data_IF_699597454989
#
_entry.id   IF_699597454989
#
_cell.length_a   1.000
_cell.length_b   1.000
_cell.length_c   1.000
_cell.angle_alpha   90.00
_cell.angle_beta   90.00
_cell.angle_gamma   90.00
#
_symmetry.space_group_name_H-M   'P 1'
#
loop_
_entity.id
_entity.type
_entity.pdbx_description
1 polymer ?
#
# COMPACT_ATOMS: atom_id res chain seq x y z
N UNK A 1 0.85 -14.41 -9.95
CA UNK A 1 1.19 -13.62 -9.10
C UNK A 1 2.48 -13.30 -9.35
N UNK A 2 3.21 -13.08 -10.71
CA UNK A 2 4.35 -11.99 -10.69
C UNK A 2 4.03 -10.30 -10.61
N UNK A 3 2.51 -10.08 -10.43
CA UNK A 3 2.43 -8.46 -10.19
C UNK A 3 2.39 -8.47 -8.72
N UNK A 4 2.23 -9.47 -7.67
CA UNK A 4 2.07 -9.78 -6.40
C UNK A 4 3.78 -9.05 -5.94
N UNK A 5 4.58 -10.29 -6.66
CA UNK A 5 6.05 -10.07 -6.27
C UNK A 5 6.88 -8.79 -6.82
N UNK A 6 6.65 -8.47 -7.76
CA UNK A 6 7.37 -7.02 -8.23
C UNK A 6 6.79 -5.88 -7.68
N UNK A 7 5.34 -6.06 -7.46
CA UNK A 7 5.01 -5.44 -6.51
C UNK A 7 4.92 -4.66 -5.09
N UNK A 8 3.60 -5.49 -4.36
CA UNK A 8 3.57 -4.84 -3.26
C UNK A 8 4.80 -5.86 -2.21
N UNK A 9 4.81 -7.22 -2.60
CA UNK A 9 6.21 -7.55 -1.57
C UNK A 9 7.59 -6.86 -2.18
N UNK A 10 7.95 -6.53 -3.04
CA UNK A 10 8.91 -6.04 -3.44
C UNK A 10 9.27 -4.48 -2.45
N UNK A 11 7.91 -3.86 -2.73
CA UNK A 11 7.87 -2.42 -1.99
C UNK A 11 7.83 -2.17 -0.35
N UNK A 12 7.33 -3.52 -0.10
CA UNK A 12 7.26 -3.58 1.27
C UNK A 12 8.96 -3.75 1.81
N UNK A 13 9.83 -4.88 1.51
CA UNK A 13 10.77 -4.90 1.22
C UNK A 13 11.97 -3.58 1.35
N UNK A 14 11.19 -3.36 0.32
CA UNK A 14 12.07 -1.79 0.11
C UNK A 14 11.73 -1.07 1.06
N UNK A 15 10.33 -0.71 1.45
CA UNK A 15 10.39 0.11 2.43
C UNK A 15 10.79 -0.20 3.79
N UNK A 16 10.64 -1.53 3.74
CA UNK A 16 11.64 -1.70 5.35
C UNK A 16 12.80 -1.35 5.52
N UNK A 17 13.90 -1.84 4.79
CA UNK A 17 14.75 -1.63 4.68
C UNK A 17 15.66 -0.51 4.13
N UNK A 18 14.77 0.77 4.40
CA UNK A 18 14.87 2.37 4.54
C UNK A 18 14.66 2.53 6.57
N UNK A 19 14.77 1.98 7.04
CA UNK A 19 14.82 1.75 8.51
C UNK A 19 13.51 2.76 8.72
N UNK A 20 12.57 2.85 8.21
CA UNK A 20 11.10 3.53 8.41
C UNK A 20 10.42 2.58 9.67
N UNK A 21 9.33 2.94 10.04
CA UNK A 21 8.80 2.00 11.14
C UNK A 21 7.81 1.13 10.32
N UNK A 22 7.48 0.09 11.22
CA UNK A 22 6.83 -1.27 10.12
C UNK A 22 5.52 -0.46 9.71
N UNK A 23 4.78 -0.03 10.39
CA UNK A 23 3.33 0.81 10.21
C UNK A 23 3.63 1.77 8.97
N UNK A 24 5.10 2.54 8.81
CA UNK A 24 5.07 3.62 7.80
C UNK A 24 5.37 2.77 6.39
N UNK A 25 5.97 1.97 6.89
CA UNK A 25 6.68 0.66 5.16
C UNK A 25 4.90 0.30 4.86
N UNK A 26 4.02 -0.60 5.54
CA UNK A 26 2.71 -0.79 5.20
C UNK A 26 2.16 0.13 4.27
N UNK A 27 2.06 1.38 4.95
CA UNK A 27 1.09 2.89 4.64
C UNK A 27 1.74 3.21 2.80
N UNK A 28 3.17 3.07 2.99
CA UNK A 28 4.22 3.60 2.07
C UNK A 28 3.72 2.43 0.78
N UNK A 29 3.82 0.88 1.22
CA UNK A 29 3.75 -0.06 0.11
C UNK A 29 2.10 0.16 -0.28
N UNK A 30 1.02 0.85 0.06
CA UNK A 30 -0.33 0.94 0.15
C UNK A 30 -0.56 2.01 -0.68
N UNK A 31 0.40 3.23 -0.46
CA UNK A 31 0.28 3.58 -1.63
C UNK A 31 0.70 3.81 -2.74
N UNK A 32 2.04 2.80 -3.14
CA UNK A 32 2.65 2.50 -4.42
C UNK A 32 1.90 1.80 -4.94
N UNK A 33 1.26 0.73 -4.41
CA UNK A 33 0.10 -0.24 -5.26
C UNK A 33 -1.05 0.54 -5.30
N UNK A 34 -1.45 1.30 -5.05
CA UNK A 34 -2.54 2.20 -5.11
C UNK A 34 -2.42 3.36 -6.53
N UNK A 35 -1.56 3.75 -5.87
CA UNK A 35 -0.65 5.00 -7.46
C UNK A 35 -0.41 3.82 -8.65
N UNK A 36 0.34 2.87 -8.44
CA UNK A 36 0.28 1.90 -9.91
C UNK A 36 -0.78 1.30 -10.60
N UNK A 37 -1.97 1.41 -9.41
CA UNK A 37 -3.40 0.63 -10.72
C UNK A 37 -4.07 1.07 -9.15
N UNK A 38 -5.37 1.46 -10.38
CA UNK A 38 -6.57 2.27 -10.00
C UNK A 38 -7.33 0.90 -9.81
N UNK A 39 -7.89 0.96 -8.55
CA UNK A 39 -8.49 0.46 -7.39
C UNK A 39 -9.80 -0.15 -8.12
N UNK A 40 -10.06 -1.47 -8.22
CA UNK A 40 -11.13 -2.28 -8.90
C UNK A 40 -12.08 -2.01 -8.23
N UNK A 41 -12.07 -2.26 -7.00
CA UNK A 41 -12.99 -1.94 -5.56
C UNK A 41 -14.02 -0.77 -5.81
N UNK A 42 -12.99 0.29 -6.24
CA UNK A 42 -13.42 1.60 -6.30
C UNK A 42 -13.96 1.93 -7.40
N UNK A 43 -13.37 1.69 -8.58
CA UNK A 43 -13.77 1.13 -10.04
C UNK A 43 -15.15 0.43 -9.99
N UNK A 44 -15.36 -0.41 -9.70
CA UNK A 44 -16.67 -0.94 -9.86
C UNK A 44 -18.19 -0.23 -9.02
N UNK A 45 -17.24 0.59 -7.67
CA UNK A 45 -18.31 1.51 -7.03
C UNK A 45 -18.62 2.80 -7.58
N UNK A 46 -17.62 3.58 -7.70
CA UNK A 46 -17.84 4.84 -8.07
C UNK A 46 -17.30 5.31 -9.19
N UNK A 47 -16.39 4.50 -9.96
CA UNK A 47 -16.10 4.08 -11.88
C UNK A 47 -14.75 4.72 -11.66
N UNK A 48 -14.70 4.46 -13.00
CA UNK A 48 -12.73 4.28 -13.70
C UNK A 48 -12.27 5.86 -13.32
N UNK A 49 -12.91 6.74 -13.19
CA UNK A 49 -12.55 8.34 -12.91
C UNK A 49 -12.03 8.51 -11.87
N UNK A 50 -13.00 8.32 -10.88
CA UNK A 50 -12.86 8.03 -9.55
C UNK A 50 -11.73 7.45 -8.96
N UNK A 51 -11.48 6.24 -9.34
CA UNK A 51 -10.51 5.12 -9.08
C UNK A 51 -8.92 5.51 -9.35
N UNK A 52 -9.10 6.45 -10.68
CA UNK A 52 -7.77 7.23 -11.51
C UNK A 52 -7.13 8.23 -10.51
N UNK A 53 -8.33 9.02 -9.78
CA UNK A 53 -8.21 10.49 -9.43
C UNK A 53 -7.37 9.88 -7.41
N UNK A 54 -8.22 8.83 -7.14
CA UNK A 54 -7.40 8.21 -5.83
C UNK A 54 -6.30 7.89 -6.52
N UNK A 55 -5.71 7.17 -7.08
CA UNK A 55 -4.63 6.69 -8.02
C UNK A 55 -3.07 7.95 -7.78
N UNK A 56 -4.17 9.32 -8.76
CA UNK A 56 -3.21 10.10 -8.57
C UNK A 56 -2.84 10.71 -7.21
N UNK A 57 -3.71 10.96 -6.39
CA UNK A 57 -3.69 11.59 -5.29
C UNK A 57 -2.56 10.27 -4.20
N UNK A 58 -2.56 8.89 -4.39
CA UNK A 58 -1.91 8.11 -3.84
C UNK A 58 -0.30 8.74 -4.61
N UNK A 59 -0.32 8.80 -5.58
CA UNK A 59 0.66 9.22 -6.15
C UNK A 59 1.67 10.23 -6.16
N UNK A 60 1.12 11.46 -5.75
CA UNK A 60 1.60 12.69 -5.02
C UNK A 60 1.98 12.53 -3.75
N UNK A 61 1.61 11.50 -3.01
CA UNK A 61 1.62 11.28 -1.49
C UNK A 61 3.13 11.16 -1.33
N UNK A 62 3.32 9.96 -2.16
CA UNK A 62 4.30 8.84 -2.02
C UNK A 62 6.14 9.48 -1.99
N UNK A 63 6.45 10.50 -2.37
CA UNK A 63 7.71 11.19 -2.62
C UNK A 63 7.50 12.02 -1.28
N UNK A 64 6.62 12.29 -0.69
CA UNK A 64 6.99 13.08 0.44
C UNK A 64 7.33 12.37 1.90
N UNK A 65 7.90 13.33 2.92
CA UNK A 65 8.69 12.94 3.81
C UNK A 65 7.77 13.98 5.33
N UNK A 66 8.34 13.10 6.23
CA UNK A 66 7.79 14.25 7.58
C UNK A 66 7.34 14.72 7.93
N UNK A 67 6.34 16.24 8.50
CA UNK A 67 5.59 16.23 8.79
C UNK A 67 4.79 16.63 7.82
N UNK A 68 5.22 17.11 6.29
CA UNK A 68 4.57 17.34 5.17
C UNK A 68 3.78 15.93 4.55
N UNK A 69 4.35 14.40 4.71
CA UNK A 69 3.95 12.94 4.28
C UNK A 69 2.53 12.77 5.77
N UNK A 70 3.03 13.48 6.79
CA UNK A 70 2.20 12.96 7.87
C UNK A 70 0.84 13.87 7.35
N UNK A 71 1.27 15.31 6.90
CA UNK A 71 -0.21 16.31 6.61
C UNK A 71 -0.83 15.25 5.13
N UNK A 72 -0.46 15.31 4.37
CA UNK A 72 -0.80 14.86 3.44
C UNK A 72 -1.81 13.65 3.46
N UNK A 73 -1.21 12.42 4.29
CA UNK A 73 -1.74 10.95 4.44
C UNK A 73 -2.71 11.23 5.32
N UNK A 74 -2.86 12.15 6.00
CA UNK A 74 -3.68 12.30 7.21
C UNK A 74 -5.75 12.77 6.43
N UNK A 75 -5.18 14.13 5.43
CA UNK A 75 -5.87 14.61 4.85
C UNK A 75 -6.28 13.21 3.54
N UNK A 76 -5.59 12.50 2.95
CA UNK A 76 -6.06 11.52 1.98
C UNK A 76 -7.07 10.50 2.33
N UNK A 77 -6.53 10.14 3.59
CA UNK A 77 -7.43 8.86 4.22
C UNK A 77 -9.00 9.71 4.86
N UNK A 78 -8.86 11.09 5.01
CA UNK A 78 -10.23 12.15 5.26
C UNK A 78 -10.51 11.67 4.50
N UNK A 79 -10.40 12.12 3.39
CA UNK A 79 -11.32 12.08 1.65
C UNK A 79 -11.35 10.65 1.55
N UNK A 80 -10.36 9.63 1.54
CA UNK A 80 -11.23 8.33 1.31
C UNK A 80 -12.61 7.76 2.31
N UNK A 81 -12.83 8.64 3.43
CA UNK A 81 -13.84 8.47 4.34
C UNK A 81 -15.23 8.90 4.24
N UNK A 82 -15.02 10.52 3.64
CA UNK A 82 -16.26 11.56 3.53
C UNK A 82 -15.83 12.20 2.39
N UNK A 83 -16.86 13.03 1.78
CA UNK A 83 -18.35 12.54 2.17
C UNK A 83 -19.03 11.63 1.67
N UNK A 84 -18.50 10.78 0.66
CA UNK A 84 -18.85 9.41 0.61
C UNK A 84 -17.55 8.41 0.34
N UNK A 85 -17.74 7.25 1.27
CA UNK A 85 -16.59 6.22 1.21
C UNK A 85 -16.47 5.63 0.08
N UNK A 86 -15.06 5.76 -0.36
CA UNK A 86 -14.04 5.19 -1.14
C UNK A 86 -13.54 3.93 -0.32
N UNK A 87 -13.80 3.18 -0.93
CA UNK A 87 -12.83 1.77 -0.17
C UNK A 87 -11.35 1.14 -1.29
N UNK A 88 -10.24 1.21 -0.78
CA UNK A 88 -9.35 0.48 -1.73
C UNK A 88 -9.69 -0.90 -1.47
N UNK A 89 -10.34 -1.59 -1.06
CA UNK A 89 -10.61 -2.83 -0.56
C UNK A 89 -9.28 -3.61 -1.89
N UNK A 90 -9.49 -3.86 -2.76
CA UNK A 90 -8.66 -4.97 -3.26
C UNK A 90 -7.17 -4.53 -3.19
N UNK A 91 -6.38 -3.25 -2.83
CA UNK A 91 -5.69 -2.59 -2.57
C UNK A 91 -4.94 -3.63 -1.54
N UNK A 92 -6.40 -3.15 -0.47
CA UNK A 92 -5.90 -3.82 0.94
C UNK A 92 -5.71 -5.46 1.00
N UNK A 93 -6.60 -5.89 0.20
CA UNK A 93 -6.07 -7.73 0.01
C UNK A 93 -4.55 -8.05 -0.38
N UNK A 94 -4.30 -7.17 -1.53
CA UNK A 94 -3.12 -6.95 -1.94
C UNK A 94 -2.14 -7.10 -0.76
N UNK A 95 -2.11 -6.04 -0.20
CA UNK A 95 -0.77 -5.71 0.79
C UNK A 95 -1.33 -6.47 1.50
N UNK A 96 -2.22 -7.52 2.15
CA UNK A 96 -2.57 -8.26 3.19
C UNK A 96 -1.95 -9.45 3.02
N UNK A 97 -2.11 -9.82 1.52
CA UNK A 97 -1.67 -11.08 0.84
C UNK A 97 0.31 -10.79 0.91
N UNK A 98 0.63 -9.62 0.57
CA UNK A 98 2.30 -9.40 0.89
C UNK A 98 2.66 -9.53 2.36
N UNK A 99 2.41 -8.93 3.20
CA UNK A 99 1.88 -9.19 4.43
C UNK A 99 2.91 -10.52 4.47
N UNK A 100 1.93 -11.16 4.56
CA UNK A 100 1.73 -12.75 4.69
C UNK A 100 2.97 -13.23 3.97
N UNK A 101 3.23 -13.19 2.95
CA UNK A 101 4.00 -13.42 1.90
C UNK A 101 5.48 -13.34 2.82
N UNK A 102 5.76 -12.08 2.95
CA UNK A 102 6.99 -10.99 3.63
C UNK A 102 7.45 -11.70 4.90
N UNK A 103 6.20 -12.10 5.98
CA UNK A 103 6.28 -12.65 7.40
C UNK A 103 7.12 -14.25 7.26
N UNK A 104 6.24 -14.67 5.89
CA UNK A 104 6.63 -16.52 5.92
C UNK A 104 8.20 -16.57 5.69
N UNK A 105 8.10 -15.45 4.44
CA UNK A 105 9.62 -15.68 4.47
C UNK A 105 11.36 -15.08 5.11
N UNK A 106 10.41 -14.14 6.12
CA UNK A 106 11.41 -13.68 7.08
C UNK A 106 11.57 -14.70 8.40
N UNK A 107 10.99 -15.78 8.28
CA UNK A 107 10.91 -16.56 9.48
C UNK A 107 11.98 -17.12 9.14
N UNK A 108 13.11 -17.28 10.01
CA UNK A 108 14.32 -18.07 10.15
C UNK A 108 13.82 -19.83 10.03
N UNK A 109 14.25 -20.58 8.51
CA UNK A 109 14.19 -21.74 8.84
C UNK A 109 15.00 -22.49 9.89
N UNK A 110 14.05 -23.28 10.83
CA UNK A 110 14.81 -24.01 12.02
C UNK A 110 15.34 -24.67 11.14
N UNK A 111 17.06 -24.61 11.11
CA UNK A 111 17.79 -25.70 10.08
C UNK A 111 18.34 -26.05 11.90
N UNK A 112 17.84 -27.28 11.72
CA UNK A 112 18.09 -28.14 13.05
C UNK A 112 19.50 -28.21 13.59
N UNK A 113 19.50 -28.25 14.79
CA UNK A 113 20.78 -28.96 15.40
C UNK A 113 20.71 -29.83 15.29
N UNK A 114 21.80 -30.30 14.81
CA UNK A 114 22.45 -31.81 14.59
C UNK A 114 23.22 -31.77 15.85
#
# INVERSE_FOLDING_TARGET
>A
YDSLWRGPVADLAHFEATGCGWEEAIIRTALAQLARMPDSLIARRHGTTTAREVSARAASILPLSGAEWATELAQFDRSLRQPKRLNPGTTADLIAAALYIHLWNSTPSCTGVT
#
